data_IF_185478548897
#
_entry.id   IF_185478548897
#
_cell.length_a   1.000
_cell.length_b   1.000
_cell.length_c   1.000
_cell.angle_alpha   90.00
_cell.angle_beta   90.00
_cell.angle_gamma   90.00
#
_symmetry.space_group_name_H-M   'P 1'
#
loop_
_entity.id
_entity.type
_entity.pdbx_description
1 polymer ?
#
# COMPACT_ATOMS: atom_id res chain seq x y z
N UNK A 1 8.93 19.98 -4.95
CA UNK A 1 9.73 19.93 -6.77
C UNK A 1 8.91 20.63 -7.21
N UNK A 2 7.53 20.72 -7.33
CA UNK A 2 7.16 21.37 -8.55
C UNK A 2 7.35 22.90 -8.69
N UNK A 3 7.54 23.63 -7.02
CA UNK A 3 7.65 24.52 -7.25
C UNK A 3 9.39 25.35 -7.97
N UNK A 4 10.14 23.94 -7.61
CA UNK A 4 11.16 24.24 -8.94
C UNK A 4 10.88 24.40 -9.75
N UNK A 5 10.39 23.44 -10.94
CA UNK A 5 10.31 23.69 -12.49
C UNK A 5 9.30 24.91 -12.61
N UNK A 6 8.21 25.29 -11.62
CA UNK A 6 7.86 26.71 -12.13
C UNK A 6 9.15 27.87 -12.42
N UNK A 7 9.83 27.72 -11.39
CA UNK A 7 10.97 29.23 -11.49
C UNK A 7 12.18 28.19 -12.86
N UNK A 8 12.28 27.13 -12.49
CA UNK A 8 13.62 26.48 -13.80
C UNK A 8 12.93 25.86 -14.61
N UNK A 9 12.08 25.80 -15.75
CA UNK A 9 11.59 25.18 -16.63
C UNK A 9 12.52 24.63 -17.38
N UNK A 10 11.94 22.85 -17.96
CA UNK A 10 12.75 22.22 -18.35
C UNK A 10 12.39 21.67 -19.51
N UNK A 11 12.85 22.03 -20.84
CA UNK A 11 12.25 21.54 -22.55
C UNK A 11 12.56 19.95 -23.00
N UNK A 12 12.30 19.34 -23.91
CA UNK A 12 11.92 18.29 -24.38
C UNK A 12 12.09 18.33 -26.08
N UNK A 13 12.63 17.99 -26.53
CA UNK A 13 12.30 18.29 -28.10
C UNK A 13 11.82 19.73 -28.46
N UNK A 14 12.23 20.73 -27.22
CA UNK A 14 11.34 22.05 -27.86
C UNK A 14 10.42 22.41 -27.26
N UNK A 15 9.70 21.65 -26.81
CA UNK A 15 8.55 21.03 -25.49
C UNK A 15 8.52 21.66 -24.08
N UNK A 16 8.27 22.56 -23.82
CA UNK A 16 8.51 23.01 -22.14
C UNK A 16 7.26 22.23 -21.47
N UNK A 17 8.09 20.82 -20.19
CA UNK A 17 7.30 19.88 -19.61
C UNK A 17 6.81 20.70 -18.86
N UNK A 18 5.64 20.42 -18.39
CA UNK A 18 4.59 21.21 -17.41
C UNK A 18 4.11 19.90 -16.42
N UNK A 19 4.76 20.22 -15.42
CA UNK A 19 5.03 19.36 -13.73
C UNK A 19 3.88 20.09 -12.99
N UNK A 20 2.72 19.11 -12.66
CA UNK A 20 1.90 19.29 -11.63
C UNK A 20 1.39 18.20 -10.97
N UNK A 21 1.24 18.68 -9.35
CA UNK A 21 0.83 17.89 -8.36
C UNK A 21 -0.73 17.69 -9.00
N UNK A 22 -1.11 16.48 -8.94
CA UNK A 22 -2.07 15.42 -8.99
C UNK A 22 -3.03 16.12 -8.00
N UNK A 23 -3.98 16.49 -7.84
CA UNK A 23 -4.57 16.94 -6.67
C UNK A 23 -5.00 15.44 -6.16
N UNK A 24 -5.60 14.66 -6.35
CA UNK A 24 -5.72 13.35 -5.73
C UNK A 24 -4.32 12.96 -4.82
N UNK A 25 -3.34 13.01 -5.22
CA UNK A 25 -2.19 12.68 -4.62
C UNK A 25 -1.55 13.79 -3.99
N UNK A 26 -1.60 14.76 -3.92
CA UNK A 26 -1.45 16.02 -2.46
C UNK A 26 -1.37 15.65 -1.14
N UNK A 27 -1.70 14.72 -0.50
CA UNK A 27 -2.13 14.34 0.60
C UNK A 27 -1.67 12.33 0.69
N UNK A 28 -0.75 11.98 1.34
CA UNK A 28 -0.74 10.24 1.36
C UNK A 28 -1.34 9.90 2.59
N UNK A 29 -2.53 11.07 2.84
CA UNK A 29 -3.35 10.88 4.04
C UNK A 29 -3.98 9.19 4.13
N UNK A 30 -4.60 9.27 2.89
CA UNK A 30 -4.92 7.48 2.44
C UNK A 30 -4.50 6.56 1.94
N UNK A 31 -3.77 6.09 2.86
CA UNK A 31 -3.19 5.45 1.88
C UNK A 31 -3.79 4.01 1.25
N UNK A 32 -4.54 3.41 1.28
CA UNK A 32 -5.70 2.55 0.90
C UNK A 32 -5.96 3.63 -0.38
N UNK A 33 -6.48 4.94 -0.71
CA UNK A 33 -7.07 5.40 -2.00
C UNK A 33 -5.59 5.49 -2.98
N UNK A 34 -4.81 5.78 -2.35
CA UNK A 34 -3.68 6.04 -3.17
C UNK A 34 -3.40 4.61 -3.97
N UNK A 35 -3.40 3.56 -2.81
CA UNK A 35 -2.98 1.97 -3.31
C UNK A 35 -4.03 1.37 -4.53
N UNK A 36 -5.20 1.84 -4.05
CA UNK A 36 -6.43 1.83 -5.09
C UNK A 36 -6.11 2.32 -6.45
N UNK A 37 -5.81 3.81 -6.34
CA UNK A 37 -6.12 4.24 -7.54
C UNK A 37 -4.50 3.46 -8.38
N UNK A 38 -3.82 3.44 -7.83
CA UNK A 38 -2.44 2.65 -8.53
C UNK A 38 -2.87 1.27 -9.51
N UNK A 39 -3.76 0.57 -8.56
CA UNK A 39 -4.57 -0.96 -8.74
C UNK A 39 -5.39 -0.72 -10.19
N UNK A 40 -6.03 0.35 -10.03
CA UNK A 40 -7.24 1.09 -11.07
C UNK A 40 -6.30 1.35 -12.16
N UNK A 41 -5.48 2.14 -12.28
CA UNK A 41 -4.25 2.61 -13.22
C UNK A 41 -3.96 1.40 -13.91
N UNK A 42 -3.37 0.45 -13.50
CA UNK A 42 -2.45 -0.69 -13.64
C UNK A 42 -3.93 -1.71 -14.82
N UNK A 43 -5.41 -2.08 -14.04
CA UNK A 43 -6.32 -2.49 -14.73
C UNK A 43 -7.85 -1.48 -14.42
N UNK A 44 -8.02 -0.80 -15.54
CA UNK A 44 -9.27 0.12 -15.17
C UNK A 44 -10.57 -0.73 -15.06
N UNK A 45 -10.43 -2.12 -15.45
CA UNK A 45 -11.84 -2.73 -15.11
C UNK A 45 -11.65 -3.56 -13.87
N UNK A 46 -10.84 -3.51 -12.73
CA UNK A 46 -11.00 -3.73 -11.87
C UNK A 46 -11.83 -3.32 -10.89
N UNK A 47 -12.54 -3.81 -10.25
CA UNK A 47 -13.61 -3.50 -9.10
C UNK A 47 -12.58 -3.29 -7.32
N UNK A 48 -12.51 -1.76 -7.47
CA UNK A 48 -11.49 -1.68 -6.28
C UNK A 48 -12.52 -1.31 -5.32
N UNK A 49 -13.51 -1.38 -5.05
CA UNK A 49 -14.59 -1.45 -3.49
C UNK A 49 -14.41 -3.04 -3.07
N UNK A 50 -14.05 -3.87 -3.72
CA UNK A 50 -14.38 -5.15 -3.54
C UNK A 50 -12.72 -5.78 -2.87
N UNK A 51 -11.76 -5.38 -3.65
CA UNK A 51 -10.71 -5.40 -2.60
C UNK A 51 -9.87 -5.49 -1.66
N UNK A 52 -10.59 -4.35 -0.78
CA UNK A 52 -10.43 -3.88 0.62
C UNK A 52 -10.14 -5.17 1.73
N UNK A 53 -10.94 -5.95 1.64
CA UNK A 53 -10.76 -7.06 2.50
C UNK A 53 -9.80 -8.15 1.81
N UNK A 54 -8.84 -7.71 0.77
CA UNK A 54 -7.88 -8.32 0.52
C UNK A 54 -6.66 -7.89 0.98
N UNK A 55 -6.89 -6.59 1.54
CA UNK A 55 -5.59 -5.98 1.61
C UNK A 55 -5.35 -6.49 3.22
N UNK A 56 -3.63 -6.28 3.49
CA UNK A 56 -2.97 -6.88 4.93
C UNK A 56 -2.19 -5.22 4.88
N UNK A 57 -2.06 -4.92 5.58
CA UNK A 57 -1.52 -3.29 6.72
C UNK A 57 -0.18 -3.67 6.90
N UNK A 58 0.90 -3.70 6.83
CA UNK A 58 2.05 -3.94 7.25
C UNK A 58 2.74 -2.83 7.95
N UNK A 59 3.00 -2.65 9.28
CA UNK A 59 3.38 -1.22 9.47
C UNK A 59 4.63 -1.57 11.01
N UNK A 60 5.44 -0.50 10.89
CA UNK A 60 6.50 -0.63 11.86
C UNK A 60 7.75 -1.54 11.27
N UNK A 61 8.01 -1.22 9.61
CA UNK A 61 8.85 -1.60 9.00
C UNK A 61 10.25 -0.71 9.20
N UNK A 62 11.72 -1.05 8.84
CA UNK A 62 12.73 -0.77 8.91
C UNK A 62 12.95 1.02 8.33
N UNK A 63 13.65 1.91 9.04
CA UNK A 63 13.68 2.55 8.19
C UNK A 63 14.57 2.43 6.71
N UNK A 64 15.94 1.25 6.92
CA UNK A 64 16.98 0.92 5.94
C UNK A 64 17.43 -0.97 6.58
N UNK A 65 18.10 -1.21 5.56
CA UNK A 65 18.87 -2.25 5.66
C UNK A 65 17.29 -3.68 5.02
N UNK A 66 17.14 -3.34 4.79
CA UNK A 66 15.83 -4.59 4.17
C UNK A 66 15.12 -3.95 2.72
N UNK A 67 15.89 -5.64 2.25
CA UNK A 67 15.06 -5.46 0.50
C UNK A 67 12.93 -5.38 0.53
N UNK A 68 12.56 -3.96 -0.10
CA UNK A 68 11.06 -4.33 -0.74
C UNK A 68 10.55 -5.85 -0.70
N UNK A 69 11.07 -6.57 -1.60
CA UNK A 69 10.66 -8.10 -1.55
C UNK A 69 10.69 -8.72 -0.43
N UNK A 70 11.22 -8.84 0.69
CA UNK A 70 10.97 -9.19 1.83
C UNK A 70 9.61 -8.39 2.93
N UNK A 71 9.23 -7.29 2.25
CA UNK A 71 7.82 -7.31 2.83
C UNK A 71 6.89 -7.98 1.99
N UNK A 72 7.50 -8.04 0.75
CA UNK A 72 6.12 -9.36 -0.11
C UNK A 72 6.31 -10.32 -0.11
N UNK A 73 7.42 -11.05 0.58
CA UNK A 73 7.37 -12.07 1.05
C UNK A 73 6.87 -13.05 2.12
N UNK A 74 6.49 -11.81 3.37
CA UNK A 74 5.45 -11.87 4.30
C UNK A 74 4.18 -12.56 4.09
N UNK A 75 3.53 -12.21 2.51
CA UNK A 75 2.12 -12.02 2.27
C UNK A 75 2.44 -13.32 1.08
N UNK A 76 3.40 -13.50 0.57
CA UNK A 76 3.52 -14.95 -0.22
C UNK A 76 3.69 -16.24 0.50
N UNK A 77 3.31 -16.08 1.40
CA UNK A 77 3.76 -17.45 2.18
C UNK A 77 2.30 -17.81 2.59
N UNK A 78 1.14 -17.17 2.18
CA UNK A 78 -0.61 -17.02 3.02
C UNK A 78 -0.75 -17.24 1.69
N UNK A 79 -0.63 -16.44 0.21
CA UNK A 79 -1.38 -16.76 -0.77
C UNK A 79 -0.19 -15.61 -2.00
N UNK A 80 -0.92 -15.96 -3.45
CA UNK A 80 -0.58 -14.52 -4.22
C UNK A 80 -0.38 -13.53 -4.20
N UNK A 81 0.67 -13.03 -3.93
CA UNK A 81 0.59 -11.22 -4.02
C UNK A 81 0.27 -10.28 -5.15
N UNK A 82 -0.72 -10.27 -5.41
CA UNK A 82 -1.23 -9.51 -6.91
C UNK A 82 -0.85 -7.96 -6.73
N UNK A 83 -0.31 -7.12 -6.05
CA UNK A 83 -0.25 -6.09 -6.15
C UNK A 83 -0.01 -5.39 -4.32
N UNK A 84 1.30 -4.86 -4.83
CA UNK A 84 1.81 -3.82 -3.07
C UNK A 84 2.62 -2.43 -3.25
N UNK A 85 2.55 -2.43 -2.40
CA UNK A 85 3.10 -0.84 -2.31
C UNK A 85 3.97 -0.83 -0.74
N UNK A 86 5.14 -0.21 -0.41
CA UNK A 86 5.86 0.41 0.27
C UNK A 86 5.99 1.92 0.34
N UNK A 87 5.47 2.42 1.75
CA UNK A 87 5.60 3.75 1.94
C UNK A 87 6.60 3.71 3.32
N UNK A 88 7.64 4.13 2.14
CA UNK A 88 8.98 3.98 3.48
C UNK A 88 9.07 4.88 4.09
N UNK A 89 8.40 6.48 3.68
CA UNK A 89 8.55 7.58 4.97
C UNK A 89 7.40 7.75 5.70
N UNK A 90 6.29 6.31 6.03
CA UNK A 90 5.92 5.80 6.62
C UNK A 90 6.28 4.67 7.54
N UNK A 91 6.98 4.02 6.91
CA UNK A 91 7.47 2.86 7.51
C UNK A 91 5.87 1.68 7.65
N UNK A 92 5.96 1.39 6.59
CA UNK A 92 4.79 0.96 5.67
C UNK A 92 4.14 0.22 4.95
N UNK A 93 3.73 -0.94 4.99
CA UNK A 93 3.55 -1.82 3.35
C UNK A 93 1.81 -1.89 3.21
N UNK A 94 1.19 -1.96 2.13
CA UNK A 94 0.05 -2.50 2.08
C UNK A 94 0.14 -3.36 0.72
N UNK A 95 -0.14 -5.04 1.17
CA UNK A 95 -0.26 -5.71 0.22
C UNK A 95 -1.55 -6.16 -0.01
N UNK A 96 -1.86 -6.39 -1.29
CA UNK A 96 -3.53 -7.28 -1.75
C UNK A 96 -2.86 -8.82 -1.89
N UNK A 97 -3.50 -9.59 -0.98
CA UNK A 97 -3.30 -10.91 -1.68
C UNK A 97 -4.79 -11.66 -2.44
N UNK A 98 -4.74 -12.67 -3.17
CA UNK A 98 -5.65 -13.20 -4.04
C UNK A 98 -6.85 -13.40 -3.46
N UNK A 99 -7.16 -13.57 -2.11
CA UNK A 99 -7.98 -13.97 -1.77
C UNK A 99 -8.58 -13.09 0.06
N UNK A 100 -9.72 -12.53 0.38
CA UNK A 100 -10.16 -12.63 1.52
C UNK A 100 -9.81 -13.37 3.09
N UNK A 101 -9.57 -14.70 2.64
CA UNK A 101 -9.53 -15.52 3.36
C UNK A 101 -7.40 -16.02 3.72
N UNK A 102 -7.21 -15.90 2.06
CA UNK A 102 -5.48 -15.15 2.46
C UNK A 102 -5.24 -14.52 3.29
N UNK A 103 -5.87 -12.70 3.24
CA UNK A 103 -5.51 -11.68 4.21
C UNK A 103 -5.88 -12.20 5.43
N UNK A 104 -6.92 -12.88 5.80
CA UNK A 104 -7.38 -13.36 7.34
C UNK A 104 -6.32 -14.30 7.75
N UNK A 105 -5.85 -15.32 7.26
CA UNK A 105 -5.07 -16.09 7.29
C UNK A 105 -3.74 -15.14 7.80
N UNK A 106 -2.82 -14.81 7.13
CA UNK A 106 -1.94 -13.58 7.35
C UNK A 106 -2.21 -12.84 8.32
N UNK A 107 -3.42 -12.10 9.01
CA UNK A 107 -3.65 -11.36 10.03
C UNK A 107 -3.45 -12.42 11.37
N UNK A 108 -4.41 -13.03 11.57
CA UNK A 108 -4.43 -14.64 12.23
C UNK A 108 -2.93 -15.28 12.73
N UNK A 109 -2.18 -15.54 12.02
CA UNK A 109 -0.96 -16.04 11.66
C UNK A 109 0.08 -15.15 12.64
N UNK A 110 0.01 -14.08 12.13
CA UNK A 110 1.18 -13.18 12.20
C UNK A 110 0.99 -12.09 13.89
N UNK A 111 -0.71 -12.06 14.13
CA UNK A 111 -0.88 -12.24 15.59
C UNK A 111 -0.36 -13.11 16.63
N UNK A 112 0.03 -14.37 16.18
CA UNK A 112 0.56 -15.20 17.22
C UNK A 112 2.39 -15.30 17.16
N UNK A 113 2.37 -15.64 15.91
CA UNK A 113 3.91 -15.22 15.53
C UNK A 113 4.76 -14.05 15.06
N UNK A 114 4.74 -12.99 15.50
CA UNK A 114 5.39 -11.99 15.34
C UNK A 114 6.48 -12.15 14.21
N UNK A 115 6.75 -11.03 12.68
CA UNK A 115 7.68 -11.45 12.19
C UNK A 115 8.46 -9.93 12.46
N UNK A 116 9.80 -10.19 12.37
CA UNK A 116 10.59 -9.32 12.63
C UNK A 116 11.55 -9.10 11.64
N UNK A 117 12.12 -7.88 11.11
CA UNK A 117 12.94 -7.72 10.52
C UNK A 117 13.71 -6.74 10.66
N UNK A 118 14.78 -7.35 11.21
CA UNK A 118 16.23 -6.79 12.00
C UNK A 118 15.65 -6.66 13.31
N UNK A 119 15.72 -5.61 13.82
CA UNK A 119 15.34 -4.67 15.63
C UNK A 119 13.58 -4.40 15.02
N UNK A 120 13.13 -4.55 14.19
CA UNK A 120 11.62 -3.96 14.73
C UNK A 120 10.68 -5.65 13.74
N UNK A 121 9.86 -5.35 15.26
CA UNK A 121 8.91 -6.63 14.90
C UNK A 121 7.57 -5.55 14.23
N UNK A 122 7.31 -6.45 12.69
CA UNK A 122 6.24 -5.43 12.27
C UNK A 122 4.63 -5.45 13.07
N UNK A 123 4.00 -4.97 12.57
CA UNK A 123 2.33 -5.14 12.66
C UNK A 123 1.77 -5.26 11.92
N UNK A 124 0.64 -6.18 11.74
CA UNK A 124 0.22 -6.38 10.79
C UNK A 124 -1.51 -5.88 11.08
N UNK A 125 -2.27 -5.52 10.53
CA UNK A 125 -4.10 -5.15 10.58
C UNK A 125 -4.03 -5.83 9.25
N UNK A 126 -5.70 -5.60 9.13
CA UNK A 126 -6.84 -6.13 7.82
C UNK A 126 -7.27 -4.34 7.74
N UNK A 127 -7.47 -4.25 6.76
CA UNK A 127 -8.10 -3.06 6.09
C UNK A 127 -9.46 -2.89 6.94
N UNK A 128 -9.78 -1.37 7.66
CA UNK A 128 -10.91 -1.07 8.23
C UNK A 128 -12.21 -1.22 7.77
N UNK A 129 -12.32 -1.37 6.15
CA UNK A 129 -13.37 -1.48 5.82
C UNK A 129 -14.11 -2.23 5.39
N UNK A 130 -13.97 -3.23 6.72
CA UNK A 130 -14.21 -5.13 6.95
C UNK A 130 -15.52 -4.85 8.23
N UNK A 131 -15.83 -3.77 8.67
CA UNK A 131 -17.06 -3.43 9.64
C UNK A 131 -18.12 -3.93 9.06
N UNK A 132 -19.44 -5.02 8.29
CA UNK A 132 -20.82 -4.55 8.39
C UNK A 132 -20.83 -3.94 9.67
N UNK A 133 -21.62 -2.88 9.54
CA UNK A 133 -22.10 -1.88 10.91
C UNK A 133 -22.79 -3.15 11.22
N UNK A 134 -21.98 -3.33 12.71
CA UNK A 134 -23.14 -3.81 13.79
C UNK A 134 -24.50 -2.97 14.06
N UNK A 135 -25.74 -3.30 13.04
CA UNK A 135 -26.85 -2.70 14.03
C UNK A 135 -27.09 -3.13 14.97
N UNK A 136 -26.47 -2.58 16.41
CA UNK A 136 -26.94 -2.78 17.71
C UNK A 136 -28.16 -2.39 17.69
N UNK A 137 -29.38 -3.68 17.82
CA UNK A 137 -30.74 -3.52 18.43
C UNK A 137 -31.17 -3.16 19.67
#
# INVERSE_FOLDING_TARGET
MVKFYTCFPMSLDGNQLGIETVPQCRTVRDEEAIFTAIIKDSDPKVDTETLHHQFVHLGNLPDDGYRELEAVCVGLRFGKVDHYIVLKNKNKAIVQLNSPKAASSMHSFLQRYPYRMGEHTLTCTLSPHGDPAEVRA
#
